data_IF_620895613997
#
_entry.id   IF_620895613997
#
_cell.length_a   1.000
_cell.length_b   1.000
_cell.length_c   1.000
_cell.angle_alpha   90.00
_cell.angle_beta   90.00
_cell.angle_gamma   90.00
#
_symmetry.space_group_name_H-M   'P 1'
#
loop_
_entity.id
_entity.type
_entity.pdbx_description
1 polymer ?
#
# COMPACT_ATOMS: atom_id res chain seq x y z
N UNK A 1 25.16 25.62 -0.55
CA UNK A 1 25.18 26.74 0.71
C UNK A 1 24.82 25.64 1.55
N UNK A 2 23.01 25.40 1.77
CA UNK A 2 22.50 24.89 2.80
C UNK A 2 23.35 23.48 2.86
N UNK A 3 23.61 22.14 2.15
CA UNK A 3 24.03 21.05 2.49
C UNK A 3 25.76 21.13 2.97
N UNK A 4 26.36 22.28 3.43
CA UNK A 4 27.73 22.43 3.90
C UNK A 4 27.99 22.91 4.94
N UNK A 5 26.05 23.56 5.62
CA UNK A 5 26.03 23.69 6.89
C UNK A 5 24.99 22.76 7.45
N UNK A 6 24.30 21.72 7.12
CA UNK A 6 23.93 20.58 7.44
C UNK A 6 24.95 19.24 7.77
N UNK A 7 26.22 18.74 6.43
CA UNK A 7 27.25 18.28 7.13
C UNK A 7 28.21 18.41 8.50
N UNK A 8 28.14 20.03 8.39
CA UNK A 8 28.90 20.85 9.71
C UNK A 8 28.19 20.35 10.87
N UNK A 9 26.93 20.32 10.91
CA UNK A 9 25.81 20.24 11.84
C UNK A 9 25.70 18.67 12.33
N UNK A 10 26.03 17.75 11.54
CA UNK A 10 25.79 16.61 11.42
C UNK A 10 27.47 15.90 12.27
N UNK A 11 28.20 16.27 11.66
CA UNK A 11 29.84 16.19 12.09
C UNK A 11 30.19 16.83 13.71
N UNK A 12 29.49 17.82 13.80
CA UNK A 12 29.41 18.47 15.21
C UNK A 12 28.60 17.99 16.35
N UNK A 13 27.45 17.61 15.92
CA UNK A 13 26.37 17.43 16.49
C UNK A 13 27.17 15.13 16.91
N UNK A 14 27.55 14.76 15.70
CA UNK A 14 28.19 13.09 16.02
C UNK A 14 29.38 13.20 16.97
N UNK A 15 30.63 14.35 17.05
CA UNK A 15 31.27 14.26 18.04
C UNK A 15 31.37 14.46 18.96
N UNK A 16 29.92 15.39 19.46
CA UNK A 16 29.84 15.86 20.87
C UNK A 16 29.09 14.52 21.82
N UNK A 17 28.39 13.73 20.82
CA UNK A 17 27.57 12.58 21.72
C UNK A 17 28.72 11.44 21.81
N UNK A 18 29.64 11.77 20.88
CA UNK A 18 30.86 10.79 21.13
C UNK A 18 31.82 10.68 22.25
N UNK A 19 32.34 12.20 22.23
CA UNK A 19 32.70 12.54 23.38
C UNK A 19 32.00 12.57 24.82
N UNK A 20 30.73 12.53 24.64
CA UNK A 20 29.89 12.52 25.83
C UNK A 20 30.06 10.80 26.33
N UNK A 21 29.99 9.82 25.56
CA UNK A 21 30.00 8.61 25.81
C UNK A 21 31.01 8.29 25.82
N UNK A 22 32.27 8.73 25.72
CA UNK A 22 33.63 8.48 26.20
C UNK A 22 34.06 8.78 27.24
N UNK A 23 32.82 10.12 27.81
CA UNK A 23 33.39 10.33 29.31
C UNK A 23 32.59 9.54 30.27
N UNK A 24 31.31 8.85 29.80
CA UNK A 24 30.48 7.99 30.18
C UNK A 24 31.14 6.86 30.63
N UNK A 25 31.84 6.09 29.29
CA UNK A 25 32.40 4.72 29.33
C UNK A 25 33.91 4.95 30.45
N UNK A 26 34.34 5.99 30.15
CA UNK A 26 35.49 5.98 30.87
C UNK A 26 35.15 6.65 32.44
N UNK A 27 34.35 6.90 32.64
CA UNK A 27 33.99 8.21 33.85
C UNK A 27 32.98 7.10 34.74
N UNK A 28 32.89 5.80 34.43
CA UNK A 28 31.95 4.72 35.04
C UNK A 28 33.08 3.79 35.63
N UNK A 29 33.42 4.16 37.19
CA UNK A 29 34.28 2.81 37.31
C UNK A 29 33.40 1.15 38.11
N UNK A 30 33.85 0.86 36.52
CA UNK A 30 33.12 -0.23 36.26
C UNK A 30 34.69 -1.05 36.91
N UNK A 31 34.44 -0.97 38.24
CA UNK A 31 35.40 -2.29 39.44
C UNK A 31 34.33 -3.55 38.87
N UNK A 32 35.88 -4.33 37.99
CA UNK A 32 35.52 -5.35 37.81
C UNK A 32 35.07 -6.59 38.54
N UNK A 33 35.69 -6.27 40.34
CA UNK A 33 34.99 -6.45 41.17
C UNK A 33 33.70 -6.94 41.87
N UNK A 34 33.46 -5.60 41.56
CA UNK A 34 31.54 -5.44 41.47
C UNK A 34 30.78 -6.57 40.32
N UNK A 35 31.27 -6.14 38.82
CA UNK A 35 30.84 -6.54 38.11
C UNK A 35 31.06 -8.47 38.30
N UNK A 36 31.80 -8.56 38.40
CA UNK A 36 32.49 -10.10 39.19
C UNK A 36 31.93 -10.87 39.77
N UNK A 37 30.94 -9.67 41.37
CA UNK A 37 30.07 -10.28 42.16
C UNK A 37 28.86 -10.48 41.84
N UNK A 38 28.39 -9.01 41.16
CA UNK A 38 27.09 -9.37 40.44
C UNK A 38 26.63 -10.82 39.29
N UNK A 39 27.91 -10.74 38.63
CA UNK A 39 27.62 -11.87 37.97
C UNK A 39 27.90 -13.47 38.53
N UNK A 40 28.59 -13.48 39.36
CA UNK A 40 28.32 -14.18 40.58
C UNK A 40 27.31 -14.90 40.78
N UNK A 41 26.59 -13.72 41.41
CA UNK A 41 25.24 -13.85 41.83
C UNK A 41 24.19 -14.17 40.96
N UNK A 42 24.66 -13.26 39.65
CA UNK A 42 22.84 -13.60 38.69
C UNK A 42 23.51 -15.42 38.27
N UNK A 43 24.62 -16.00 38.48
CA UNK A 43 25.17 -17.25 38.06
C UNK A 43 24.58 -17.79 39.02
N UNK A 44 24.63 -17.72 40.18
CA UNK A 44 24.04 -18.67 41.45
C UNK A 44 22.57 -18.84 41.62
N UNK A 45 21.48 -17.43 40.91
CA UNK A 45 20.20 -17.22 41.13
C UNK A 45 19.84 -18.11 39.87
N UNK A 46 20.66 -17.97 38.76
CA UNK A 46 19.91 -18.23 37.43
C UNK A 46 20.23 -20.13 37.26
N UNK A 47 21.22 -20.36 37.63
CA UNK A 47 21.63 -22.06 37.50
C UNK A 47 20.64 -22.48 38.66
N UNK A 48 20.12 -22.44 39.75
CA UNK A 48 19.18 -23.21 40.70
C UNK A 48 18.34 -23.47 39.94
N UNK A 49 17.68 -24.75 40.05
CA UNK A 49 16.70 -26.06 39.27
C UNK A 49 15.82 -25.14 39.50
N UNK A 50 15.06 -24.56 40.33
CA UNK A 50 13.95 -24.26 41.14
C UNK A 50 13.60 -23.15 39.77
N UNK A 51 14.82 -21.56 39.87
CA UNK A 51 14.24 -21.07 39.10
C UNK A 51 14.62 -21.31 36.81
N UNK A 52 15.45 -22.33 36.58
CA UNK A 52 14.97 -23.06 35.72
C UNK A 52 14.11 -23.47 35.11
N UNK A 53 13.42 -23.89 35.96
CA UNK A 53 12.09 -24.64 36.09
C UNK A 53 10.70 -23.74 35.49
N UNK A 54 11.32 -23.01 36.44
CA UNK A 54 10.13 -22.02 36.30
C UNK A 54 9.90 -20.96 35.28
N UNK A 55 11.48 -20.59 34.64
CA UNK A 55 11.76 -20.28 33.77
C UNK A 55 11.33 -20.80 32.26
N UNK A 56 11.80 -21.99 32.31
CA UNK A 56 11.49 -22.68 31.54
C UNK A 56 9.45 -23.01 30.92
N UNK A 57 8.88 -22.94 31.77
CA UNK A 57 7.02 -23.33 32.13
C UNK A 57 6.89 -21.78 31.87
N UNK A 58 7.07 -20.58 32.42
CA UNK A 58 6.75 -19.34 31.50
C UNK A 58 7.12 -19.26 29.79
N UNK A 59 8.12 -20.05 29.64
CA UNK A 59 8.74 -19.80 28.22
C UNK A 59 7.38 -21.06 27.12
N UNK A 60 7.10 -21.81 27.60
CA UNK A 60 6.11 -22.89 27.68
C UNK A 60 4.97 -22.21 28.03
N UNK A 61 4.16 -21.26 28.20
CA UNK A 61 3.61 -20.80 28.57
C UNK A 61 3.55 -19.77 27.50
N UNK A 62 4.22 -18.65 27.19
CA UNK A 62 4.28 -17.72 26.40
C UNK A 62 4.25 -18.56 24.71
N UNK A 63 5.10 -19.04 24.62
CA UNK A 63 5.09 -20.03 23.26
C UNK A 63 3.36 -20.63 22.92
N UNK A 64 2.72 -20.91 23.92
CA UNK A 64 1.35 -21.39 23.63
C UNK A 64 0.30 -20.24 23.42
N UNK A 65 0.54 -19.09 24.41
CA UNK A 65 -0.23 -18.19 23.82
C UNK A 65 -0.02 -17.56 22.89
N UNK A 66 1.08 -17.54 21.84
CA UNK A 66 1.12 -17.36 20.72
C UNK A 66 0.83 -18.31 19.37
N UNK A 67 1.24 -19.54 20.03
CA UNK A 67 -0.14 -19.98 19.33
C UNK A 67 -1.57 -19.98 18.99
N UNK A 68 -1.77 -20.14 20.54
CA UNK A 68 -3.02 -20.29 20.27
C UNK A 68 -3.72 -18.52 19.60
N UNK A 69 -2.68 -17.74 19.65
CA UNK A 69 -3.42 -16.30 19.08
C UNK A 69 -3.24 -16.14 17.26
N UNK A 70 -2.00 -16.84 17.17
CA UNK A 70 -2.26 -17.48 15.32
C UNK A 70 -3.53 -18.94 15.39
N UNK A 71 -3.26 -19.75 16.21
CA UNK A 71 -4.55 -20.78 15.69
C UNK A 71 -5.85 -20.18 15.68
N UNK A 72 -6.09 -19.31 16.65
CA UNK A 72 -7.47 -18.81 16.39
C UNK A 72 -7.87 -17.85 15.84
N UNK A 73 -6.43 -17.05 15.22
CA UNK A 73 -7.12 -15.91 14.10
C UNK A 73 -7.40 -17.12 12.70
N UNK A 74 -6.70 -18.04 13.02
CA UNK A 74 -7.00 -19.48 11.40
C UNK A 74 -8.25 -19.63 11.23
N UNK A 75 -8.29 -20.47 12.77
CA UNK A 75 -9.93 -20.62 12.89
C UNK A 75 -11.14 -19.51 12.81
N UNK A 76 -11.00 -18.24 13.48
CA UNK A 76 -11.96 -17.39 13.32
C UNK A 76 -12.31 -17.22 11.54
N UNK A 77 -10.80 -17.21 11.11
CA UNK A 77 -11.28 -16.84 9.56
C UNK A 77 -11.64 -18.04 8.80
N UNK A 78 -11.20 -18.89 9.01
CA UNK A 78 -12.44 -20.32 8.69
C UNK A 78 -13.58 -20.76 8.67
N UNK A 79 -14.09 -20.22 10.02
CA UNK A 79 -15.50 -20.06 10.40
C UNK A 79 -16.14 -18.44 9.79
N UNK A 80 -15.34 -17.64 9.56
CA UNK A 80 -16.12 -16.21 8.93
C UNK A 80 -16.49 -16.79 7.41
N UNK A 81 -15.49 -17.64 6.44
CA UNK A 81 -15.45 -18.19 5.37
C UNK A 81 -16.56 -18.67 5.46
N UNK A 82 -16.55 -20.12 6.31
CA UNK A 82 -18.04 -20.65 6.19
C UNK A 82 -19.63 -20.31 6.35
N UNK A 83 -19.61 -19.38 7.05
CA UNK A 83 -20.35 -18.51 7.80
C UNK A 83 -21.30 -17.49 6.52
N UNK A 84 -20.14 -16.94 6.20
CA UNK A 84 -20.22 -16.09 4.51
C UNK A 84 -20.61 -16.88 3.44
N UNK A 85 -20.23 -18.04 3.64
CA UNK A 85 -20.59 -18.71 1.98
C UNK A 85 -21.88 -18.92 1.46
N UNK A 86 -23.21 -18.67 2.32
CA UNK A 86 -24.78 -19.00 2.60
C UNK A 86 -25.55 -17.97 1.48
N UNK A 87 -24.82 -16.75 1.60
CA UNK A 87 -25.48 -16.13 0.16
C UNK A 87 -24.63 -15.64 -1.32
N UNK A 88 -25.14 -16.77 -2.46
CA UNK A 88 -24.41 -16.34 -3.55
C UNK A 88 -25.38 -15.25 -4.27
N UNK A 89 -24.83 -13.77 -3.91
CA UNK A 89 -26.06 -12.96 -5.18
C UNK A 89 -24.47 -12.14 -6.52
N UNK A 90 -24.76 -12.92 -7.18
CA UNK A 90 -23.72 -12.55 -8.51
C UNK A 90 -23.32 -11.40 -9.24
N UNK A 91 -23.51 -10.52 -7.96
CA UNK A 91 -23.03 -8.75 -8.48
C UNK A 91 -21.63 -8.27 -7.40
N UNK A 92 -21.38 -9.65 -6.44
CA UNK A 92 -20.07 -8.88 -5.47
C UNK A 92 -18.91 -10.00 -5.84
N UNK A 93 -18.93 -10.35 -6.89
CA UNK A 93 -17.49 -10.99 -7.59
C UNK A 93 -16.35 -10.13 -7.16
N UNK A 94 -16.10 -9.00 -6.76
CA UNK A 94 -15.21 -7.52 -7.06
C UNK A 94 -15.00 -7.54 -5.30
N UNK A 95 -15.63 -7.81 -3.92
CA UNK A 95 -15.30 -7.35 -3.07
C UNK A 95 -14.79 -8.43 -2.10
N UNK A 96 -13.71 -9.85 -1.88
CA UNK A 96 -13.66 -10.83 -1.69
C UNK A 96 -12.11 -10.46 -1.40
N UNK A 97 -11.46 -8.96 -1.89
CA UNK A 97 -10.15 -8.81 -1.92
C UNK A 97 -9.60 -7.80 -0.29
N UNK A 98 -10.53 -8.27 0.53
CA UNK A 98 -9.71 -7.21 1.55
C UNK A 98 -9.54 -8.12 2.94
N UNK A 99 -8.57 -8.08 3.12
CA UNK A 99 -7.77 -8.30 4.42
C UNK A 99 -7.81 -10.06 4.88
N UNK A 100 -6.18 -10.64 4.64
CA UNK A 100 -5.33 -10.84 5.48
C UNK A 100 -4.10 -10.15 5.47
N UNK A 101 -3.89 -9.84 7.25
CA UNK A 101 -2.98 -8.76 7.48
C UNK A 101 -1.43 -9.64 7.80
N UNK A 102 -0.16 -9.28 7.32
CA UNK A 102 1.13 -9.04 7.89
C UNK A 102 1.74 -8.43 7.37
N UNK A 103 3.07 -8.02 7.82
CA UNK A 103 3.61 -7.10 7.36
C UNK A 103 4.01 -6.83 5.60
N UNK A 104 3.62 -7.44 4.60
CA UNK A 104 3.99 -7.15 3.44
C UNK A 104 3.00 -6.41 2.79
N UNK A 105 4.18 -5.02 2.48
CA UNK A 105 3.52 -4.50 1.22
C UNK A 105 2.37 -4.95 0.84
N UNK A 106 1.32 -3.80 0.77
CA UNK A 106 0.20 -4.33 -0.09
C UNK A 106 0.55 -4.58 -1.40
N UNK A 107 0.27 -6.38 -1.88
CA UNK A 107 0.14 -6.51 -3.27
C UNK A 107 -0.77 -7.34 -3.78
N UNK A 108 -1.29 -7.17 -4.68
CA UNK A 108 -2.39 -7.60 -5.53
C UNK A 108 -2.31 -8.13 -6.87
N UNK A 109 -2.41 -9.74 -6.46
CA UNK A 109 -2.41 -10.99 -7.50
C UNK A 109 -3.84 -10.86 -8.21
N UNK A 110 -3.75 -11.59 -9.60
CA UNK A 110 -4.09 -12.45 -10.21
C UNK A 110 -3.74 -13.04 -10.98
N UNK A 111 -4.54 -14.56 -11.39
CA UNK A 111 -3.77 -15.83 -11.67
C UNK A 111 -4.88 -16.26 -12.29
N UNK A 112 -5.39 -15.89 -13.55
CA UNK A 112 -6.25 -16.54 -14.38
C UNK A 112 -5.69 -17.53 -15.51
N UNK A 113 -5.97 -18.76 -15.92
CA UNK A 113 -5.47 -19.34 -17.32
C UNK A 113 -4.24 -19.19 -17.48
N UNK A 114 -4.12 -18.35 -18.49
CA UNK A 114 -2.52 -17.92 -19.30
C UNK A 114 -2.66 -16.35 -19.54
N UNK A 115 -3.29 -15.89 -18.53
CA UNK A 115 -3.16 -14.30 -18.01
C UNK A 115 -2.43 -14.35 -16.04
N UNK A 116 -1.54 -13.93 -15.82
CA UNK A 116 -0.98 -13.50 -14.58
C UNK A 116 -0.85 -11.58 -14.56
N UNK A 117 -0.88 -11.29 -13.31
CA UNK A 117 -1.11 -9.48 -12.93
C UNK A 117 -0.51 -9.71 -11.61
N UNK A 118 0.33 -8.98 -10.95
CA UNK A 118 0.92 -8.34 -10.03
C UNK A 118 1.59 -7.21 -9.98
N UNK A 119 0.44 -6.59 -8.80
CA UNK A 119 0.97 -4.73 -9.02
C UNK A 119 1.53 -4.74 -7.22
N UNK A 120 2.62 -4.48 -7.54
CA UNK A 120 3.07 -4.40 -5.73
C UNK A 120 3.33 -3.12 -5.48
N UNK A 121 2.91 -2.60 -4.18
CA UNK A 121 2.95 -0.98 -3.62
C UNK A 121 4.28 -0.44 -3.32
N UNK A 122 5.60 -1.77 -3.18
CA UNK A 122 6.61 -1.15 -3.14
C UNK A 122 7.40 -0.51 -2.00
N UNK A 123 7.89 0.46 -1.93
CA UNK A 123 8.37 1.86 -0.82
C UNK A 123 7.59 2.77 -0.45
N UNK A 124 6.40 2.82 -1.26
CA UNK A 124 5.30 3.83 -1.18
C UNK A 124 4.37 3.65 0.07
N UNK A 125 3.90 4.71 0.60
CA UNK A 125 2.74 4.69 1.79
C UNK A 125 1.33 4.06 1.34
N UNK A 126 0.94 4.33 -0.32
CA UNK A 126 -0.01 3.95 -0.64
C UNK A 126 0.34 3.31 -1.78
N UNK A 127 -0.90 2.24 -2.42
CA UNK A 127 -0.63 1.64 -3.56
C UNK A 127 -2.02 2.60 -4.14
N UNK A 128 -1.49 3.39 -5.30
CA UNK A 128 -2.40 4.04 -6.21
C UNK A 128 -2.79 2.92 -7.96
N UNK A 129 -1.58 2.84 -7.97
CA UNK A 129 -2.27 1.69 -9.00
C UNK A 129 -2.88 1.33 -9.17
N UNK A 130 -3.92 0.30 -10.62
CA UNK A 130 -4.92 -0.10 -10.52
C UNK A 130 -4.74 -1.02 -11.69
N UNK A 131 -5.43 -2.51 -11.92
CA UNK A 131 -4.85 -3.04 -12.98
C UNK A 131 -6.56 -3.99 -13.26
N UNK A 132 -6.94 -4.33 -14.11
CA UNK A 132 -8.57 -4.87 -14.97
C UNK A 132 -7.72 -6.16 -15.90
N UNK A 133 -8.50 -7.19 -16.02
CA UNK A 133 -8.31 -8.24 -16.77
C UNK A 133 -9.68 -8.74 -17.15
N UNK A 134 -9.83 -8.39 -18.51
CA UNK A 134 -11.14 -8.87 -18.85
C UNK A 134 -10.82 -10.24 -20.31
N UNK A 135 -11.33 -11.18 -20.33
CA UNK A 135 -10.56 -12.24 -20.71
C UNK A 135 -12.61 -11.97 -21.48
N UNK A 136 -12.30 -12.35 -22.72
CA UNK A 136 -13.68 -13.09 -24.16
C UNK A 136 -14.69 -11.87 -23.23
N UNK A 137 -14.68 -10.77 -23.39
CA UNK A 137 -15.52 -9.77 -23.07
C UNK A 137 -16.94 -10.23 -23.87
N UNK A 138 -17.98 -10.77 -22.83
CA UNK A 138 -19.08 -10.82 -23.10
C UNK A 138 -19.08 -11.87 -24.51
N UNK A 139 -18.18 -12.69 -24.41
CA UNK A 139 -18.38 -13.83 -25.73
C UNK A 139 -17.96 -12.93 -27.03
N UNK A 140 -17.21 -11.87 -26.78
CA UNK A 140 -17.00 -11.31 -28.36
C UNK A 140 -15.30 -11.89 -28.95
N UNK A 141 -14.94 -12.99 -28.52
CA UNK A 141 -13.45 -13.49 -28.80
C UNK A 141 -12.58 -11.56 -28.11
N UNK A 142 -12.29 -10.81 -28.06
CA UNK A 142 -12.10 -9.68 -27.42
C UNK A 142 -11.79 -9.62 -25.96
N UNK A 143 -10.23 -9.67 -26.27
CA UNK A 143 -9.97 -9.88 -24.23
C UNK A 143 -9.00 -8.38 -24.16
N UNK A 144 -9.93 -7.43 -22.67
CA UNK A 144 -8.88 -6.43 -22.89
C UNK A 144 -8.59 -6.71 -21.23
N UNK A 145 -7.30 -5.88 -21.42
CA UNK A 145 -6.13 -5.70 -20.32
C UNK A 145 -5.98 -4.41 -20.11
N UNK A 146 -5.83 -3.80 -19.09
CA UNK A 146 -5.55 -2.20 -18.24
C UNK A 146 -4.63 -2.13 -17.37
N UNK A 147 -3.95 -1.01 -17.16
CA UNK A 147 -3.04 -1.03 -15.94
C UNK A 147 -3.32 0.78 -15.96
N UNK A 148 -3.67 1.20 -14.57
CA UNK A 148 -3.50 2.75 -14.37
C UNK A 148 -2.68 2.99 -13.42
N UNK A 149 -1.48 3.90 -13.52
CA UNK A 149 -0.45 4.77 -12.45
C UNK A 149 -1.60 6.17 -11.83
N UNK A 150 -1.63 5.95 -10.99
CA UNK A 150 -2.46 6.78 -10.35
C UNK A 150 -1.04 7.87 -9.95
N UNK A 151 -1.78 8.91 -9.53
CA UNK A 151 -0.52 9.85 -8.77
C UNK A 151 -1.65 11.10 -8.30
N UNK A 152 -1.31 11.76 -7.16
CA UNK A 152 -1.77 12.55 -6.73
C UNK A 152 -2.85 11.87 -5.40
N UNK A 153 -3.12 10.60 -5.34
CA UNK A 153 -4.05 9.99 -4.98
C UNK A 153 -5.00 8.96 -5.79
N UNK A 154 -5.11 7.64 -5.40
CA UNK A 154 -5.77 6.90 -5.82
C UNK A 154 -7.35 7.07 -6.84
N UNK A 155 -7.77 8.30 -6.20
CA UNK A 155 -9.40 7.80 -6.75
C UNK A 155 -9.37 8.00 -8.53
N UNK A 156 -8.49 8.84 -9.37
CA UNK A 156 -8.51 8.76 -10.80
C UNK A 156 -8.32 7.33 -11.10
N UNK A 157 -7.48 6.65 -10.82
CA UNK A 157 -6.81 5.41 -10.41
C UNK A 157 -8.16 4.23 -10.76
N UNK A 158 -9.05 4.53 -9.59
CA UNK A 158 -10.46 3.97 -9.06
C UNK A 158 -11.57 3.99 -10.03
N UNK A 159 -11.51 5.64 -10.16
CA UNK A 159 -12.62 6.15 -11.06
C UNK A 159 -12.50 5.56 -12.78
N UNK A 160 -11.17 5.52 -13.31
CA UNK A 160 -10.45 4.70 -14.77
C UNK A 160 -11.36 3.39 -14.50
N UNK A 161 -10.64 2.82 -13.90
CA UNK A 161 -10.87 1.14 -13.24
C UNK A 161 -12.41 0.93 -13.57
N UNK A 162 -13.22 1.73 -12.46
CA UNK A 162 -14.66 1.20 -12.50
C UNK A 162 -15.85 2.04 -13.44
N UNK A 163 -15.17 2.96 -14.42
CA UNK A 163 -16.05 3.76 -15.34
C UNK A 163 -15.55 3.57 -16.63
N UNK A 164 -14.16 4.07 -17.25
CA UNK A 164 -13.37 4.07 -18.62
C UNK A 164 -13.83 2.57 -19.18
N UNK A 165 -13.16 1.00 -18.25
CA UNK A 165 -13.43 -0.14 -18.81
C UNK A 165 -14.53 -0.73 -19.03
N UNK A 166 -15.78 -0.17 -18.21
CA UNK A 166 -16.83 -0.53 -18.22
C UNK A 166 -17.78 -0.22 -19.53
N UNK A 167 -17.64 1.65 -19.91
CA UNK A 167 -17.85 1.86 -21.40
C UNK A 167 -16.90 1.22 -22.24
N UNK A 168 -16.41 1.16 -22.13
CA UNK A 168 -15.03 0.37 -23.64
C UNK A 168 -15.61 -1.01 -23.68
N UNK A 169 -15.66 -1.73 -22.76
CA UNK A 169 -16.51 -2.71 -22.77
C UNK A 169 -18.02 -2.84 -23.35
N UNK A 170 -18.76 -1.89 -22.62
CA UNK A 170 -20.29 -1.58 -23.84
C UNK A 170 -19.92 -1.24 -25.50
N UNK A 171 -18.58 -0.22 -25.37
CA UNK A 171 -19.04 -0.11 -27.10
C UNK A 171 -18.08 -0.93 -27.92
N UNK A 172 -17.18 -1.79 -27.45
CA UNK A 172 -16.59 -3.08 -28.28
C UNK A 172 -18.02 -4.45 -28.04
N UNK A 173 -18.48 -4.30 -27.37
CA UNK A 173 -19.85 -5.30 -27.49
C UNK A 173 -21.17 -4.70 -28.81
N UNK A 174 -20.79 -3.92 -28.55
CA UNK A 174 -22.34 -3.36 -29.27
C UNK A 174 -21.28 -3.07 -30.94
N UNK A 175 -19.87 -2.57 -31.19
CA UNK A 175 -19.32 -2.39 -32.18
C UNK A 175 -19.46 -3.91 -32.90
N UNK A 176 -18.94 -4.59 -32.15
CA UNK A 176 -19.08 -6.59 -32.86
C UNK A 176 -20.34 -7.06 -33.28
N UNK A 177 -21.36 -6.21 -32.55
CA UNK A 177 -22.79 -6.75 -32.50
C UNK A 177 -23.25 -5.88 -34.42
N UNK A 178 -22.46 -4.69 -34.51
CA UNK A 178 -22.92 -3.85 -35.79
C UNK A 178 -21.98 -4.70 -36.53
N UNK A 179 -20.89 -5.17 -36.07
CA UNK A 179 -19.97 -5.83 -37.40
C UNK A 179 -20.64 -7.44 -37.92
N UNK A 180 -21.02 -8.31 -36.67
CA UNK A 180 -21.60 -9.62 -36.91
C UNK A 180 -22.80 -9.12 -37.70
N UNK A 181 -23.93 -8.02 -37.95
CA UNK A 181 -25.00 -7.46 -38.05
C UNK A 181 -24.62 -7.38 -40.02
N UNK A 182 -23.61 -7.20 -40.38
CA UNK A 182 -23.22 -6.52 -41.63
C UNK A 182 -23.42 -5.08 -41.34
N UNK A 183 -22.95 -4.53 -42.34
CA UNK A 183 -22.36 -2.48 -41.80
C UNK A 183 -22.92 -2.42 -43.59
N UNK A 184 -24.34 -1.57 -42.50
CA UNK A 184 -24.92 -1.14 -43.48
C UNK A 184 -24.13 0.44 -43.97
N UNK A 185 -23.27 0.73 -44.75
CA UNK A 185 -22.67 2.12 -44.58
C UNK A 185 -23.50 3.05 -44.97
N UNK A 186 -24.74 3.43 -44.76
CA UNK A 186 -25.94 4.91 -44.93
C UNK A 186 -25.97 5.30 -43.54
N UNK A 187 -25.73 5.09 -42.70
CA UNK A 187 -25.60 5.84 -41.17
C UNK A 187 -24.95 6.23 -40.17
N UNK A 188 -23.10 6.18 -40.70
CA UNK A 188 -22.63 6.52 -39.81
C UNK A 188 -22.57 7.93 -39.59
N UNK A 189 -23.22 8.94 -40.15
CA UNK A 189 -23.51 10.50 -41.04
C UNK A 189 -24.29 11.02 -39.60
N UNK A 190 -24.96 10.09 -38.26
CA UNK A 190 -25.79 11.22 -37.13
C UNK A 190 -25.71 10.53 -35.97
N UNK A 191 -24.91 11.42 -35.36
CA UNK A 191 -24.67 11.77 -33.77
C UNK A 191 -23.11 11.54 -33.26
N UNK A 192 -22.38 12.15 -33.24
CA UNK A 192 -21.64 12.41 -32.80
C UNK A 192 -22.15 13.79 -31.93
N UNK A 193 -22.26 13.80 -30.37
CA UNK A 193 -22.53 15.12 -29.54
C UNK A 193 -22.18 16.07 -29.87
N UNK A 194 -22.79 17.49 -29.90
CA UNK A 194 -21.61 18.46 -29.92
C UNK A 194 -20.93 18.29 -28.70
N UNK A 195 -19.34 18.66 -28.91
CA UNK A 195 -18.49 19.46 -27.87
C UNK A 195 -18.95 20.85 -27.53
N UNK A 196 -18.68 21.02 -26.11
CA UNK A 196 -19.40 22.31 -25.45
C UNK A 196 -18.48 23.43 -26.19
N UNK A 197 -18.94 24.40 -27.07
CA UNK A 197 -18.72 25.34 -27.88
C UNK A 197 -17.98 26.39 -26.48
N UNK A 198 -16.62 26.72 -26.40
CA UNK A 198 -16.48 27.23 -25.69
C UNK A 198 -16.30 28.95 -26.07
N UNK A 199 -17.60 29.34 -25.08
CA UNK A 199 -18.08 30.82 -25.58
C UNK A 199 -16.43 31.54 -25.31
N UNK A 200 -15.96 31.94 -26.28
CA UNK A 200 -14.69 32.96 -26.78
C UNK A 200 -15.71 34.27 -26.17
N UNK A 201 -15.72 34.60 -24.80
CA UNK A 201 -15.66 35.92 -24.15
C UNK A 201 -14.46 36.44 -23.30
N UNK A 202 -14.04 36.86 -24.57
CA UNK A 202 -12.88 38.08 -23.87
C UNK A 202 -12.94 38.32 -22.71
N UNK A 203 -12.39 38.30 -21.84
CA UNK A 203 -12.53 38.91 -20.54
C UNK A 203 -11.49 40.31 -21.40
N UNK A 204 -11.74 41.51 -20.80
CA UNK A 204 -11.19 43.08 -20.96
C UNK A 204 -9.67 43.20 -19.33
N UNK A 205 -8.61 43.92 -19.81
CA UNK A 205 -7.43 43.93 -19.19
C UNK A 205 -7.86 44.32 -17.47
N UNK A 206 -7.12 43.87 -16.76
CA UNK A 206 -7.13 44.21 -15.87
C UNK A 206 -5.91 45.55 -15.61
N UNK A 207 -6.33 46.34 -14.64
CA UNK A 207 -5.58 47.07 -14.37
C UNK A 207 -3.94 47.03 -13.79
N UNK A 208 -3.19 47.88 -13.54
CA UNK A 208 -1.89 47.33 -13.37
C UNK A 208 -1.63 47.10 -11.49
N UNK A 209 -1.43 45.98 -11.19
CA UNK A 209 -1.49 46.13 -9.13
C UNK A 209 0.16 46.34 -8.60
N UNK A 210 0.13 46.96 -7.87
CA UNK A 210 1.47 47.39 -7.48
C UNK A 210 2.66 46.93 -6.68
N UNK A 211 3.36 46.15 -6.92
CA UNK A 211 4.34 45.01 -6.26
C UNK A 211 4.31 45.94 -4.38
N UNK A 212 4.35 44.52 -3.76
CA UNK A 212 4.64 45.11 -2.53
C UNK A 212 6.28 43.71 -2.18
N UNK A 213 7.27 44.81 -1.27
CA UNK A 213 8.07 43.86 -1.42
C UNK A 213 7.87 42.34 -0.50
N UNK A 214 8.83 41.15 -0.96
CA UNK A 214 8.88 40.18 -0.39
C UNK A 214 9.97 40.64 1.03
N UNK A 215 9.61 39.38 2.22
CA UNK A 215 10.21 39.65 3.47
C UNK A 215 11.07 38.42 2.93
N UNK A 216 12.56 38.98 3.63
CA UNK A 216 13.35 37.31 3.71
C UNK A 216 13.14 37.37 5.04
N UNK A 217 13.12 36.30 5.14
CA UNK A 217 13.16 35.00 6.72
C UNK A 217 14.98 34.99 6.96
N UNK A 218 15.71 35.18 7.98
CA UNK A 218 16.97 34.51 8.57
C UNK A 218 16.29 33.05 8.76
#
# INVERSE_FOLDING_TARGET
MEDELEDRIFYQTYISHMKLLSKFAVGLPLNSSCFSYIWRLIRFYIIKPEVVLLTLFLVIIFMYIQAVEVWSRSLVNKLRLSVSSSIPSKSQKLQYFKVTGDFDKSSWELKEGNVAVFAVQGRRPKMEDRFVVNENINGTGVHLYAVFDGHGGEFAANYARDNLINNLNSRIIELKQLISKGVDKNNINKQTPPSPAVSKKLPSSPPPLEKKPSFKKY
#
